data_IF_963889713328
#
_entry.id   IF_963889713328
#
_cell.length_a   1.000
_cell.length_b   1.000
_cell.length_c   1.000
_cell.angle_alpha   90.00
_cell.angle_beta   90.00
_cell.angle_gamma   90.00
#
_symmetry.space_group_name_H-M   'P 1'
#
loop_
_entity.id
_entity.type
_entity.pdbx_description
1 polymer ?
#
# COMPACT_ATOMS: atom_id res chain seq x y z
N UNK A 1 -8.88 2.42 -30.51
CA UNK A 1 -8.95 2.48 -28.74
C UNK A 1 -9.53 3.93 -28.34
N UNK A 2 -10.80 4.09 -27.13
CA UNK A 2 -10.91 5.24 -26.52
C UNK A 2 -9.77 5.84 -25.94
N UNK A 3 -9.06 7.19 -25.85
CA UNK A 3 -7.93 7.83 -25.48
C UNK A 3 -8.11 7.61 -23.99
N UNK A 4 -9.64 7.43 -23.22
CA UNK A 4 -9.74 7.70 -22.01
C UNK A 4 -9.62 6.47 -21.40
N UNK A 5 -9.57 5.08 -21.89
CA UNK A 5 -9.02 3.84 -21.66
C UNK A 5 -7.87 3.62 -21.77
N UNK A 6 -7.39 4.34 -23.08
CA UNK A 6 -6.23 4.41 -22.54
C UNK A 6 -5.13 4.65 -21.78
N UNK A 7 -5.53 6.19 -21.49
CA UNK A 7 -4.99 6.74 -20.37
C UNK A 7 -5.21 6.21 -18.56
N UNK A 8 -6.49 5.20 -19.07
CA UNK A 8 -7.16 4.86 -17.42
C UNK A 8 -5.90 3.34 -17.32
N UNK A 9 -5.16 2.36 -18.31
CA UNK A 9 -4.71 1.42 -18.46
C UNK A 9 -3.13 2.46 -18.04
N UNK A 10 -2.76 3.22 -18.43
CA UNK A 10 -1.63 3.61 -18.15
C UNK A 10 -1.60 4.12 -16.71
N UNK A 11 -2.75 4.69 -15.88
CA UNK A 11 -2.51 5.30 -14.95
C UNK A 11 -2.32 4.41 -14.22
N UNK A 12 -3.75 3.00 -13.70
CA UNK A 12 -3.09 1.88 -12.98
C UNK A 12 -2.14 0.98 -13.20
N UNK A 13 -1.08 1.14 -14.40
CA UNK A 13 0.00 0.57 -14.46
C UNK A 13 0.75 1.24 -13.83
N UNK A 14 0.75 3.00 -13.93
CA UNK A 14 1.69 3.58 -13.13
C UNK A 14 1.98 3.34 -11.47
N UNK A 15 0.43 3.30 -11.45
CA UNK A 15 0.38 3.15 -9.76
C UNK A 15 0.85 1.60 -9.28
N UNK A 16 0.44 0.68 -9.97
CA UNK A 16 1.04 -0.94 -9.87
C UNK A 16 2.12 -0.58 -9.80
N UNK A 17 2.71 -0.33 -10.52
CA UNK A 17 4.29 -0.24 -10.34
C UNK A 17 5.18 0.85 -9.45
N UNK A 18 4.74 2.09 -8.94
CA UNK A 18 5.30 2.49 -8.36
C UNK A 18 5.40 1.92 -7.01
N UNK A 19 4.08 1.55 -6.50
CA UNK A 19 3.35 0.37 -5.13
C UNK A 19 4.50 -0.53 -5.30
N UNK A 20 5.17 -1.35 -5.85
CA UNK A 20 5.93 -2.54 -5.99
C UNK A 20 7.21 -2.09 -5.57
N UNK A 21 7.40 -1.04 -6.27
CA UNK A 21 9.08 -0.51 -5.76
C UNK A 21 8.90 0.57 -4.63
N UNK A 22 8.28 0.89 -4.52
CA UNK A 22 7.79 2.21 -3.14
C UNK A 22 8.83 3.52 -2.86
N UNK A 23 9.64 3.39 -4.10
CA UNK A 23 10.86 4.54 -4.15
C UNK A 23 10.82 5.23 -4.89
N UNK A 24 11.13 6.61 -4.76
CA UNK A 24 11.16 7.62 -5.96
C UNK A 24 12.48 7.14 -6.87
N UNK A 25 13.66 7.15 -6.19
CA UNK A 25 15.12 6.56 -7.08
C UNK A 25 14.99 5.69 -8.25
N UNK A 26 14.21 4.56 -7.84
CA UNK A 26 13.92 3.76 -8.78
C UNK A 26 12.96 4.06 -9.81
N UNK A 27 12.04 4.74 -9.37
CA UNK A 27 11.03 5.52 -10.29
C UNK A 27 11.54 6.31 -11.04
N UNK A 28 12.95 7.11 -10.53
CA UNK A 28 13.74 8.49 -11.29
C UNK A 28 14.76 7.14 -12.83
N UNK A 29 15.38 6.56 -12.34
CA UNK A 29 16.55 5.76 -12.49
C UNK A 29 15.33 4.82 -13.99
N UNK A 30 14.04 4.48 -14.05
CA UNK A 30 13.41 3.86 -14.65
C UNK A 30 12.63 5.10 -15.89
N UNK A 31 12.13 6.16 -15.33
CA UNK A 31 12.08 6.95 -16.26
C UNK A 31 13.45 7.85 -17.15
N UNK A 32 14.66 7.73 -16.51
CA UNK A 32 15.55 8.02 -17.29
C UNK A 32 16.20 6.92 -18.32
N UNK A 33 15.31 5.86 -17.90
CA UNK A 33 16.11 4.72 -18.97
C UNK A 33 15.19 4.52 -20.43
N UNK A 34 13.82 4.75 -19.41
CA UNK A 34 12.67 4.38 -20.78
C UNK A 34 11.62 5.38 -21.30
N UNK A 35 12.15 6.61 -20.67
CA UNK A 35 11.26 7.81 -20.76
C UNK A 35 10.50 7.83 -19.88
N UNK A 36 8.59 8.27 -20.82
CA UNK A 36 7.46 8.51 -20.08
C UNK A 36 7.04 7.18 -19.73
N UNK A 37 6.61 7.02 -18.67
CA UNK A 37 6.01 5.45 -18.25
C UNK A 37 4.87 5.15 -18.71
N UNK A 38 4.56 4.74 -19.56
CA UNK A 38 2.97 4.08 -19.35
C UNK A 38 2.91 2.44 -20.44
N UNK A 39 1.95 2.03 -20.32
CA UNK A 39 1.46 0.83 -20.67
C UNK A 39 1.75 0.63 -22.09
N UNK A 40 1.27 1.59 -23.04
CA UNK A 40 1.38 2.11 -24.34
C UNK A 40 3.14 1.19 -24.70
N UNK A 41 3.79 2.22 -23.97
CA UNK A 41 5.33 2.06 -24.44
C UNK A 41 6.54 0.66 -23.43
N UNK A 42 5.59 0.15 -22.78
CA UNK A 42 6.09 -0.96 -21.91
C UNK A 42 6.70 -1.74 -22.96
N UNK A 43 7.91 -2.14 -22.45
CA UNK A 43 8.72 -3.64 -22.75
C UNK A 43 9.08 -4.13 -21.84
N UNK A 44 8.68 -5.52 -21.66
CA UNK A 44 9.74 -6.38 -20.56
C UNK A 44 11.30 -5.92 -20.66
N UNK A 45 11.28 -6.09 -21.83
CA UNK A 45 13.56 -6.39 -21.35
C UNK A 45 13.46 -5.10 -21.23
N UNK A 46 13.24 -3.76 -21.72
CA UNK A 46 13.62 -2.49 -21.39
C UNK A 46 13.37 -1.90 -20.07
N UNK A 47 12.37 -2.39 -19.35
CA UNK A 47 12.03 -2.21 -18.04
C UNK A 47 13.25 -3.14 -17.16
N UNK A 48 13.18 -4.49 -17.55
CA UNK A 48 14.15 -5.44 -16.90
C UNK A 48 15.36 -5.10 -16.87
N UNK A 49 16.17 -4.78 -18.16
CA UNK A 49 17.42 -3.71 -18.47
C UNK A 49 17.60 -2.76 -16.96
N UNK A 50 16.62 -1.79 -17.52
CA UNK A 50 17.06 -0.43 -16.36
C UNK A 50 16.85 -0.90 -14.94
N UNK A 51 15.74 -2.24 -14.30
CA UNK A 51 16.23 -2.50 -13.38
C UNK A 51 17.51 -2.99 -12.48
N UNK A 52 17.58 -3.91 -13.51
CA UNK A 52 18.88 -4.67 -13.59
C UNK A 52 20.56 -3.64 -13.32
N UNK A 53 20.30 -2.60 -14.22
CA UNK A 53 21.23 -1.63 -13.38
C UNK A 53 20.56 -0.69 -12.41
N UNK A 54 20.08 -0.26 -12.71
CA UNK A 54 19.44 -0.13 -10.99
C UNK A 54 19.74 -0.48 -9.53
N UNK A 55 19.66 -2.05 -9.44
CA UNK A 55 19.59 -3.43 -8.20
C UNK A 55 21.10 -3.25 -8.72
N UNK A 56 21.85 -3.09 -9.45
CA UNK A 56 23.58 -3.18 -9.25
C UNK A 56 23.90 -1.63 -8.38
N UNK A 57 23.34 -0.47 -8.71
CA UNK A 57 24.17 0.57 -8.24
C UNK A 57 23.24 1.09 -6.77
N UNK A 58 22.06 0.27 -6.07
CA UNK A 58 21.72 0.29 -4.43
C UNK A 58 20.00 -0.68 -4.73
N UNK A 59 19.73 -0.48 -3.80
CA UNK A 59 18.51 -1.04 -3.40
C UNK A 59 17.09 -0.35 -4.25
N UNK A 60 16.54 -1.01 -5.29
CA UNK A 60 15.64 -0.75 -5.60
C UNK A 60 14.01 -0.50 -5.13
N UNK A 61 14.07 -1.17 -3.77
CA UNK A 61 12.57 -1.74 -3.21
C UNK A 61 12.87 -0.84 -2.14
N UNK A 62 11.65 0.09 -1.61
CA UNK A 62 11.61 0.40 -0.22
C UNK A 62 11.78 -0.49 1.15
N UNK A 63 11.56 -0.11 2.61
CA UNK A 63 11.56 -1.37 3.16
C UNK A 63 10.23 -1.46 4.17
N UNK A 64 8.94 -0.30 3.16
CA UNK A 64 7.65 -0.54 3.43
C UNK A 64 7.44 -1.19 2.38
N UNK A 65 5.59 -1.93 2.54
CA UNK A 65 5.14 -2.47 2.20
C UNK A 65 5.61 -3.57 0.56
N UNK A 66 6.53 -4.99 1.81
CA UNK A 66 7.56 -5.87 0.84
C UNK A 66 6.88 -6.81 0.35
N UNK A 67 6.89 -6.54 -0.83
CA UNK A 67 5.68 -7.47 -1.92
C UNK A 67 7.09 -9.14 -2.12
N UNK A 68 6.30 -10.10 -1.86
CA UNK A 68 7.48 -11.63 -2.35
C UNK A 68 7.24 -11.77 -3.51
N UNK A 69 8.49 -12.06 -4.20
CA UNK A 69 8.07 -12.40 -5.73
C UNK A 69 6.98 -13.66 -6.10
N UNK A 70 5.85 -13.53 -7.04
CA UNK A 70 5.36 -14.28 -7.32
C UNK A 70 6.43 -15.48 -8.24
N UNK A 71 6.35 -16.57 -8.11
CA UNK A 71 6.67 -17.72 -9.26
C UNK A 71 6.62 -17.84 -10.98
N UNK A 72 6.87 -17.09 -11.21
CA UNK A 72 6.59 -16.49 -12.68
C UNK A 72 7.30 -16.51 -14.03
N UNK A 73 8.47 -17.47 -13.98
CA UNK A 73 9.22 -18.35 -14.61
C UNK A 73 10.56 -17.54 -14.21
N UNK A 74 10.62 -16.35 -13.73
CA UNK A 74 11.92 -15.22 -13.82
C UNK A 74 13.29 -15.99 -12.83
N UNK A 75 14.20 -15.31 -13.40
CA UNK A 75 15.40 -15.85 -12.10
C UNK A 75 15.83 -14.06 -11.06
N UNK A 76 14.89 -13.19 -11.48
CA UNK A 76 15.32 -12.06 -10.26
C UNK A 76 13.93 -11.68 -10.13
N UNK A 77 14.28 -10.86 -8.73
CA UNK A 77 12.64 -10.53 -8.03
C UNK A 77 12.15 -9.45 -8.76
N UNK A 78 12.60 -8.53 -9.14
CA UNK A 78 11.76 -7.12 -10.24
C UNK A 78 11.54 -7.84 -11.64
N UNK A 79 11.81 -8.73 -12.00
CA UNK A 79 11.49 -9.51 -13.47
C UNK A 79 10.48 -10.35 -12.63
N UNK A 80 10.11 -10.69 -12.08
CA UNK A 80 8.59 -11.46 -11.08
C UNK A 80 7.65 -10.55 -10.88
N UNK A 81 8.11 -9.55 -10.64
CA UNK A 81 7.14 -8.30 -10.46
C UNK A 81 6.51 -7.55 -11.39
N UNK A 82 7.38 -7.04 -12.55
CA UNK A 82 7.17 -7.40 -13.99
C UNK A 82 6.26 -8.05 -14.53
N UNK A 83 6.25 -9.55 -14.79
CA UNK A 83 5.00 -10.02 -15.15
C UNK A 83 4.26 -9.92 -14.69
N UNK A 84 4.18 -9.69 -13.36
CA UNK A 84 3.12 -9.83 -11.99
C UNK A 84 2.28 -8.78 -12.98
N UNK A 85 2.58 -7.36 -12.88
CA UNK A 85 2.04 -6.39 -13.59
C UNK A 85 1.28 -7.11 -15.37
N UNK A 86 2.07 -7.57 -16.01
CA UNK A 86 1.66 -7.94 -17.09
C UNK A 86 0.27 -8.89 -17.23
N UNK A 87 0.54 -9.86 -16.17
CA UNK A 87 -0.35 -10.84 -15.77
C UNK A 87 -1.86 -9.70 -15.33
N UNK A 88 -1.86 -8.70 -14.04
CA UNK A 88 -2.65 -8.10 -13.72
C UNK A 88 -3.53 -7.37 -14.83
N UNK A 89 -2.67 -6.57 -15.69
CA UNK A 89 -3.34 -5.64 -16.79
C UNK A 89 -3.56 -7.04 -18.48
N UNK A 90 -3.13 -7.81 -18.58
CA UNK A 90 -3.24 -8.94 -19.90
C UNK A 90 -5.14 -9.72 -19.02
N UNK A 91 -5.07 -9.96 -17.43
CA UNK A 91 -6.35 -11.04 -17.36
C UNK A 91 -7.28 -10.07 -16.80
N UNK A 92 -7.64 -8.77 -17.07
CA UNK A 92 -8.16 -7.45 -17.27
C UNK A 92 -8.36 -6.72 -16.26
N UNK A 93 -7.39 -6.78 -15.20
CA UNK A 93 -7.80 -6.42 -13.65
C UNK A 93 -8.37 -4.48 -13.96
N UNK A 94 -7.86 -3.60 -15.20
CA UNK A 94 -8.53 -2.55 -15.29
C UNK A 94 -9.75 -2.25 -15.85
N UNK A 95 -10.38 -3.50 -16.29
CA UNK A 95 -12.33 -3.61 -16.59
C UNK A 95 -12.72 -4.10 -15.05
N UNK A 96 -11.95 -4.77 -14.46
CA UNK A 96 -13.02 -5.32 -13.15
C UNK A 96 -12.60 -4.06 -12.27
N UNK A 97 -11.28 -2.87 -12.18
CA UNK A 97 -11.93 -1.75 -11.14
C UNK A 97 -12.50 -1.03 -11.60
N UNK A 98 -12.62 -0.59 -13.02
CA UNK A 98 -13.63 0.29 -13.95
C UNK A 98 -14.90 -0.16 -13.40
N UNK A 99 -15.15 -1.63 -13.55
CA UNK A 99 -16.50 -2.22 -12.75
C UNK A 99 -17.03 -2.48 -11.72
N UNK A 100 -16.21 -2.42 -10.90
CA UNK A 100 -16.33 -2.43 -9.47
C UNK A 100 -17.30 -1.57 -8.74
N UNK A 101 -18.25 -1.81 -8.06
CA UNK A 101 -19.12 -0.80 -7.48
C UNK A 101 -18.94 -0.08 -6.17
N UNK A 102 -17.59 -1.30 -5.77
CA UNK A 102 -16.99 -0.46 -4.06
C UNK A 102 -15.92 -0.76 -4.08
N UNK A 103 -15.05 -0.04 -2.96
CA UNK A 103 -13.64 -0.47 -3.04
C UNK A 103 -13.09 -1.93 -2.26
N UNK A 104 -13.93 -2.62 -1.63
CA UNK A 104 -13.88 -4.47 -1.42
C UNK A 104 -13.85 -4.72 -2.72
N UNK A 105 -14.93 -4.35 -3.88
CA UNK A 105 -14.71 -5.07 -5.19
C UNK A 105 -13.64 -5.29 -5.69
N UNK A 106 -12.54 -3.34 -5.68
CA UNK A 106 -11.21 -3.60 -6.09
C UNK A 106 -9.58 -4.26 -5.50
N UNK A 107 -10.31 -4.31 -3.90
CA UNK A 107 -9.56 -5.18 -2.96
C UNK A 107 -9.99 -6.70 -3.54
N UNK A 108 -10.68 -7.34 -4.21
CA UNK A 108 -10.98 -8.99 -3.49
C UNK A 108 -10.66 -8.89 -5.48
N UNK A 109 -10.48 -7.83 -6.65
CA UNK A 109 -9.95 -8.06 -7.92
C UNK A 109 -8.63 -8.46 -7.74
N UNK A 110 -7.91 -7.89 -6.67
CA UNK A 110 -6.37 -7.69 -6.64
C UNK A 110 -5.76 -9.04 -5.67
N UNK A 111 -6.73 -9.09 -5.08
CA UNK A 111 -6.51 -10.09 -4.34
C UNK A 111 -6.43 -11.78 -4.79
N UNK A 112 -6.74 -11.74 -5.94
CA UNK A 112 -6.92 -12.67 -7.31
C UNK A 112 -5.60 -13.07 -7.61
N UNK A 113 -5.14 -12.19 -7.98
CA UNK A 113 -3.49 -12.65 -8.28
C UNK A 113 -2.39 -13.27 -7.15
N UNK A 114 -1.61 -13.74 -7.85
CA UNK A 114 -0.63 -14.35 -6.90
C UNK A 114 0.56 -13.28 -6.06
N UNK A 115 1.50 -13.78 -5.13
CA UNK A 115 1.83 -12.86 -4.27
C UNK A 115 0.94 -11.63 -3.54
N UNK A 116 -0.63 -11.35 -4.04
CA UNK A 116 -0.71 -10.66 -3.39
C UNK A 116 -1.92 -10.56 -1.89
N UNK A 117 -1.25 -11.00 -1.11
CA UNK A 117 -2.01 -10.78 0.18
C UNK A 117 -2.93 -9.97 0.63
N UNK A 118 -3.99 -10.38 1.70
CA UNK A 118 -4.79 -9.43 1.92
C UNK A 118 -4.28 -7.82 2.35
N UNK A 119 -3.26 -7.83 3.31
CA UNK A 119 -2.58 -6.63 3.24
C UNK A 119 -2.22 -5.48 2.61
N UNK A 120 -1.83 -6.53 1.16
CA UNK A 120 -1.11 -5.83 -0.01
C UNK A 120 -1.97 -5.23 -0.73
N UNK A 121 -3.26 -6.20 -1.05
CA UNK A 121 -4.51 -6.06 -1.76
C UNK A 121 -5.34 -4.72 -1.23
N UNK A 122 -5.37 -4.72 -0.31
CA UNK A 122 -5.96 -3.21 0.25
C UNK A 122 -4.90 -2.09 -0.26
N UNK A 123 -3.91 -2.20 0.13
CA UNK A 123 -2.69 -1.06 0.13
C UNK A 123 -2.89 -0.36 -1.08
N UNK A 124 -3.22 -1.68 -2.40
CA UNK A 124 -3.28 -1.31 -3.76
C UNK A 124 -4.73 -0.53 -4.33
N UNK A 125 -5.89 -1.05 -3.61
CA UNK A 125 -6.79 -0.80 -3.82
C UNK A 125 -7.15 0.57 -3.24
N UNK A 126 -6.64 1.18 -2.17
CA UNK A 126 -6.55 2.33 -1.91
C UNK A 126 -5.69 3.08 -2.80
N UNK A 127 -4.61 3.05 -3.31
CA UNK A 127 -3.86 3.84 -3.94
C UNK A 127 -4.33 3.85 -5.35
N UNK A 128 -5.14 2.76 -5.99
CA UNK A 128 -6.20 2.73 -6.92
C UNK A 128 -6.96 3.57 -7.10
N UNK A 129 -7.43 3.88 -5.55
CA UNK A 129 -8.88 4.69 -5.11
C UNK A 129 -8.13 6.48 -5.62
N UNK A 130 -7.29 6.19 -5.56
CA UNK A 130 -6.51 7.93 -5.87
C UNK A 130 -6.77 8.44 -7.35
N UNK A 131 -7.43 7.06 -8.02
CA UNK A 131 -7.70 7.73 -9.69
C UNK A 131 -9.36 8.40 -9.55
N UNK A 132 -9.18 9.56 -10.45
CA UNK A 132 -10.28 10.37 -10.58
C UNK A 132 -11.32 9.25 -11.24
N UNK A 133 -11.41 8.41 -11.69
CA UNK A 133 -12.28 7.60 -11.94
C UNK A 133 -12.91 6.45 -11.39
N UNK A 134 -12.60 6.25 -9.83
CA UNK A 134 -12.75 5.53 -9.10
C UNK A 134 -12.91 6.37 -7.38
N UNK A 135 -14.48 6.71 -7.41
CA UNK A 135 -14.53 7.84 -6.36
C UNK A 135 -15.13 6.85 -5.20
N UNK A 136 -14.69 5.82 -4.66
CA UNK A 136 -14.88 5.57 -3.50
C UNK A 136 -14.54 5.96 -2.31
N UNK A 137 -15.57 5.71 -1.37
CA UNK A 137 -15.76 6.30 0.07
C UNK A 137 -14.33 4.83 0.92
N UNK A 138 -13.57 5.98 0.82
CA UNK A 138 -12.82 5.14 2.07
C UNK A 138 -12.52 4.56 3.30
N UNK A 139 -13.81 5.35 3.84
CA UNK A 139 -14.90 4.62 4.82
C UNK A 139 -15.74 3.42 4.82
N UNK A 140 -15.53 2.65 3.47
CA UNK A 140 -16.62 2.09 3.07
C UNK A 140 -15.76 0.70 3.72
N UNK A 141 -14.71 0.46 3.94
CA UNK A 141 -13.75 -0.97 3.73
C UNK A 141 -12.57 -0.40 4.22
N UNK A 142 -12.22 -1.22 5.23
CA UNK A 142 -10.76 -1.43 5.35
C UNK A 142 -10.49 -3.30 5.98
N UNK A 143 -9.21 -3.04 5.54
CA UNK A 143 -8.13 -4.22 6.13
C UNK A 143 -7.00 -4.07 7.64
N UNK A 144 -7.17 -4.79 8.10
CA UNK A 144 -6.16 -4.54 9.06
C UNK A 144 -5.16 -5.38 9.19
N UNK A 145 -3.80 -4.70 9.01
CA UNK A 145 -2.35 -4.89 8.40
C UNK A 145 -1.57 -5.65 9.36
N UNK A 146 -0.89 -6.36 9.18
CA UNK A 146 0.07 -6.98 10.75
C UNK A 146 0.90 -5.88 11.47
N UNK A 147 0.89 -5.10 11.19
CA UNK A 147 1.13 -4.04 11.57
C UNK A 147 -0.11 -2.98 12.58
N UNK A 148 -1.23 -2.99 11.99
CA UNK A 148 -2.35 -2.32 12.75
C UNK A 148 -2.55 -3.13 13.71
N UNK A 149 -2.29 -4.19 13.48
CA UNK A 149 -2.77 -5.77 14.47
C UNK A 149 -2.36 -6.13 15.30
N UNK A 150 -0.65 -5.72 15.49
CA UNK A 150 0.03 -5.82 16.55
C UNK A 150 -0.14 -4.37 17.47
N UNK A 151 -0.39 -2.82 16.90
CA UNK A 151 -0.62 -1.93 17.31
C UNK A 151 -1.93 -2.04 17.66
N UNK A 152 -2.92 -2.63 17.80
CA UNK A 152 -4.53 -2.85 18.60
C UNK A 152 -4.18 -3.78 19.74
N UNK A 153 -3.22 -4.48 19.57
CA UNK A 153 -3.27 -5.86 21.06
C UNK A 153 -2.43 -5.27 21.40
N UNK A 154 -1.46 -4.25 21.32
CA UNK A 154 -0.49 -3.39 22.75
C UNK A 154 -1.71 -2.43 22.98
N UNK A 155 -2.54 -1.87 22.66
CA UNK A 155 -3.24 -0.76 23.23
C UNK A 155 -4.90 -1.05 24.10
N UNK A 156 -5.40 -2.66 23.04
CA UNK A 156 -6.52 -3.32 23.77
C UNK A 156 -6.43 -4.55 24.41
N UNK A 157 -5.32 -4.75 24.30
CA UNK A 157 -4.84 -6.54 25.22
C UNK A 157 -5.53 -7.23 24.07
N UNK A 158 -5.58 -8.55 24.83
CA UNK A 158 -6.04 -9.72 24.51
C UNK A 158 -7.33 -9.71 23.42
N UNK A 159 -8.24 -9.23 24.43
CA UNK A 159 -9.65 -9.66 23.63
C UNK A 159 -9.67 -8.88 22.40
N UNK A 160 -9.10 -8.31 21.82
CA UNK A 160 -8.98 -7.34 20.67
C UNK A 160 -8.65 -8.38 19.12
N UNK A 161 -8.72 -9.55 19.74
CA UNK A 161 -8.06 -10.62 18.52
C UNK A 161 -9.33 -10.92 17.88
N UNK A 162 -9.31 -10.23 16.46
CA UNK A 162 -11.05 -10.78 15.84
C UNK A 162 -11.66 -9.53 15.53
N UNK A 163 -11.32 -8.49 16.48
CA UNK A 163 -11.90 -7.49 16.40
C UNK A 163 -11.21 -5.94 15.61
N UNK A 164 -10.33 -6.43 14.80
CA UNK A 164 -9.62 -5.45 14.72
C UNK A 164 -10.21 -4.46 13.81
N UNK A 165 -10.93 -4.79 12.34
CA UNK A 165 -11.30 -3.92 11.74
C UNK A 165 -12.52 -3.30 12.25
N UNK A 166 -13.43 -3.73 13.35
CA UNK A 166 -14.27 -2.75 14.25
C UNK A 166 -13.85 -1.98 15.20
N UNK A 167 -12.63 -2.64 15.27
CA UNK A 167 -11.87 -1.26 16.40
C UNK A 167 -11.19 -0.26 15.55
N UNK A 168 -10.89 -0.48 14.46
CA UNK A 168 -10.35 0.91 13.50
C UNK A 168 -11.51 1.35 13.18
N UNK A 169 -12.72 0.66 12.82
CA UNK A 169 -14.19 1.59 12.55
C UNK A 169 -14.86 2.77 14.00
N UNK A 170 -14.79 1.95 14.93
CA UNK A 170 -14.73 2.52 16.46
C UNK A 170 -14.24 3.72 16.42
N UNK A 171 -12.61 3.67 16.26
CA UNK A 171 -11.90 4.60 16.30
C UNK A 171 -11.98 6.13 15.40
N UNK A 172 -12.65 5.85 14.52
CA UNK A 172 -12.78 6.70 12.85
C UNK A 172 -14.54 7.43 13.57
N UNK A 173 -14.82 6.41 13.86
CA UNK A 173 -16.32 7.08 13.93
C UNK A 173 -16.63 8.04 15.41
N UNK A 174 -15.58 7.59 16.58
CA UNK A 174 -15.65 8.59 17.64
C UNK A 174 -14.39 9.67 17.71
N UNK A 175 -13.28 9.85 17.14
CA UNK A 175 -12.54 9.93 16.73
C UNK A 175 -12.55 11.75 17.38
N UNK A 176 -13.41 12.87 17.52
CA UNK A 176 -13.66 13.81 17.91
C UNK A 176 -13.99 13.74 18.96
N UNK A 177 -14.57 13.03 19.53
CA UNK A 177 -14.70 12.34 20.90
C UNK A 177 -13.68 12.20 21.87
N UNK A 178 -12.87 11.95 20.95
CA UNK A 178 -11.33 11.20 21.79
C UNK A 178 -10.28 12.49 21.84
N UNK A 179 -10.72 13.32 20.74
CA UNK A 179 -9.79 14.28 20.70
C UNK A 179 -10.44 15.44 21.77
N UNK A 180 -11.69 15.64 21.85
CA UNK A 180 -12.31 16.65 23.00
C UNK A 180 -11.90 16.24 24.26
N UNK A 181 -12.34 15.03 24.58
CA UNK A 181 -12.08 14.25 25.72
C UNK A 181 -10.41 14.52 26.24
N UNK A 182 -9.32 14.92 25.40
CA UNK A 182 -7.84 14.58 25.86
C UNK A 182 -7.28 16.52 25.77
N UNK A 183 -8.75 16.88 25.61
CA UNK A 183 -8.51 18.55 24.97
C UNK A 183 -7.42 19.07 24.22
N UNK A 184 -7.57 17.83 23.06
CA UNK A 184 -6.72 18.15 21.71
C UNK A 184 -7.53 18.76 20.85
N UNK A 185 -7.18 19.44 20.15
CA UNK A 185 -7.53 20.05 19.14
C UNK A 185 -6.30 19.56 17.58
N UNK A 186 -7.17 19.25 16.96
CA UNK A 186 -6.89 17.96 15.66
C UNK A 186 -7.53 18.82 14.58
N UNK A 187 -6.81 19.42 13.95
CA UNK A 187 -7.28 20.18 12.35
C UNK A 187 -7.41 19.28 11.65
N UNK A 188 -7.13 18.16 11.58
CA UNK A 188 -7.46 16.87 10.29
C UNK A 188 -6.06 16.97 9.71
N UNK A 189 -6.11 15.79 8.71
CA UNK A 189 -5.12 15.52 8.05
C UNK A 189 -5.41 16.27 6.74
N UNK A 190 -4.41 16.90 6.22
CA UNK A 190 -5.19 17.99 5.48
C UNK A 190 -6.19 18.63 5.46
N UNK A 191 -6.98 19.10 6.11
CA UNK A 191 -7.78 19.46 6.91
C UNK A 191 -9.29 18.69 6.58
N UNK A 192 -8.87 17.54 6.56
CA UNK A 192 -9.88 16.51 6.33
C UNK A 192 -10.25 15.41 8.17
N UNK A 193 -10.94 14.69 8.40
CA UNK A 193 -11.18 13.81 8.87
C UNK A 193 -9.89 12.78 8.82
N UNK A 194 -9.92 11.72 9.85
CA UNK A 194 -9.22 10.38 9.91
C UNK A 194 -10.34 10.03 9.18
N UNK A 195 -9.57 8.92 8.20
CA UNK A 195 -10.29 7.67 7.29
C UNK A 195 -9.89 6.36 8.19
N UNK A 196 -10.83 5.99 7.63
CA UNK A 196 -10.11 4.05 8.25
C UNK A 196 -8.93 4.02 7.84
N UNK A 197 -8.36 3.96 6.64
CA UNK A 197 -7.05 3.76 6.43
C UNK A 197 -6.31 4.59 6.94
N UNK A 198 -6.16 6.04 7.84
CA UNK A 198 -5.38 6.58 8.38
C UNK A 198 -5.33 5.73 9.98
N UNK A 199 -6.47 5.35 10.47
CA UNK A 199 -6.84 5.12 11.80
C UNK A 199 -5.85 3.52 11.65
N UNK A 200 -5.82 2.86 10.70
CA UNK A 200 -5.11 1.19 10.43
C UNK A 200 -3.28 1.80 9.86
N UNK A 201 -3.30 2.61 9.33
CA UNK A 201 -1.93 3.21 9.61
C UNK A 201 -1.19 3.65 11.17
N UNK A 202 -2.15 4.86 11.58
CA UNK A 202 -2.12 5.06 12.84
C UNK A 202 -1.68 3.82 13.88
N UNK A 203 -2.17 2.96 13.85
CA UNK A 203 -1.89 1.64 14.70
C UNK A 203 -0.57 0.66 14.47
N UNK A 204 -0.53 1.03 12.70
CA UNK A 204 1.12 0.43 12.69
C UNK A 204 1.91 1.68 13.24
N UNK A 205 1.96 2.72 13.20
CA UNK A 205 3.06 3.71 13.87
C UNK A 205 2.76 3.36 15.17
N UNK A 206 1.96 3.43 16.02
CA UNK A 206 1.80 3.14 17.56
C UNK A 206 2.39 1.53 17.74
N UNK A 207 2.20 0.92 17.15
CA UNK A 207 3.11 -0.78 17.41
C UNK A 207 4.19 -0.51 16.88
N UNK A 208 5.39 0.66 16.15
CA UNK A 208 6.60 1.05 16.10
C UNK A 208 6.99 1.83 17.41
N UNK A 209 6.43 2.82 18.04
CA UNK A 209 6.50 4.08 19.21
C UNK A 209 6.60 2.70 19.82
N UNK A 210 5.33 1.54 20.11
CA UNK A 210 5.75 0.85 21.62
C UNK A 210 6.62 -0.25 21.33
N UNK A 211 7.42 -0.67 20.54
CA UNK A 211 8.24 -1.41 20.55
C UNK A 211 9.68 -0.61 20.67
N UNK A 212 9.61 1.05 20.94
CA UNK A 212 11.12 1.46 21.72
C UNK A 212 10.04 2.16 23.20
N UNK A 213 9.56 2.97 23.27
CA UNK A 213 8.97 3.29 24.34
C UNK A 213 7.98 2.39 25.53
N UNK A 214 7.85 1.69 24.76
CA UNK A 214 7.08 0.15 25.54
C UNK A 214 6.94 -1.34 25.28
N UNK A 215 8.68 -1.46 25.52
CA UNK A 215 9.08 -2.69 24.78
C UNK A 215 8.40 -4.53 25.92
N UNK A 216 8.00 -3.83 26.86
CA UNK A 216 6.80 -4.37 27.79
C UNK A 216 5.49 -5.01 27.28
N UNK A 217 4.86 -3.89 26.35
CA UNK A 217 3.69 -4.12 25.34
C UNK A 217 3.73 -4.96 24.56
N UNK A 218 3.67 -6.31 24.66
CA UNK A 218 3.62 -7.31 23.26
C UNK A 218 2.39 -7.48 22.27
N UNK A 219 3.23 -7.14 21.00
CA UNK A 219 2.19 -7.40 20.16
C UNK A 219 2.19 -8.93 19.56
N UNK A 220 1.49 -9.32 18.47
CA UNK A 220 0.98 -10.39 18.11
C UNK A 220 2.35 -11.08 16.94
N UNK A 221 3.18 -10.23 16.69
CA UNK A 221 3.81 -10.79 15.83
C UNK A 221 5.72 -11.14 16.44
N UNK A 222 5.52 -10.70 17.52
CA UNK A 222 7.14 -10.79 18.46
C UNK A 222 8.04 -9.79 17.91
N UNK A 223 7.81 -9.06 17.07
CA UNK A 223 8.53 -8.05 15.98
C UNK A 223 8.80 -7.22 17.30
N UNK A 224 10.70 -6.69 17.48
CA UNK A 224 11.30 -5.81 18.44
C UNK A 224 11.82 -4.95 17.42
N UNK A 225 12.41 -5.09 16.10
CA UNK A 225 12.98 -4.00 15.41
C UNK A 225 12.24 -2.80 14.48
N UNK A 226 12.47 -1.90 14.43
CA UNK A 226 12.18 -0.76 13.31
C UNK A 226 13.11 -1.07 12.45
N UNK A 227 12.65 -0.76 11.32
CA UNK A 227 13.17 -0.84 9.25
C UNK A 227 13.72 0.43 9.10
N UNK A 228 12.58 1.65 9.42
CA UNK A 228 12.89 2.73 9.47
C UNK A 228 12.79 3.94 9.90
N UNK A 229 13.90 4.73 10.56
CA UNK A 229 13.78 5.53 11.71
C UNK A 229 14.17 6.55 10.88
N UNK A 230 12.83 7.89 11.51
CA UNK A 230 13.26 9.21 11.20
C UNK A 230 14.51 9.50 11.97
N UNK A 231 15.51 10.22 11.01
CA UNK A 231 16.28 11.04 10.76
C UNK A 231 15.80 12.67 10.75
N UNK A 232 15.89 13.44 11.22
CA UNK A 232 15.53 14.97 11.61
C UNK A 232 17.24 15.98 10.61
N UNK A 233 16.57 16.32 9.31
CA UNK A 233 17.33 17.19 8.88
C UNK A 233 17.68 16.05 7.32
N UNK A 234 17.38 14.93 7.21
CA UNK A 234 17.11 14.62 5.56
C UNK A 234 16.46 15.09 4.95
N UNK A 235 16.57 15.01 3.13
CA UNK A 235 15.66 15.50 2.33
C UNK A 235 14.39 15.02 2.15
#
# INVERSE_FOLDING_TARGET
SDPRVTELVDQVFRTLLFKIFNREDTWKALQAAVGPISWSSYSFEAYAAALASADASGPIYSAAYLMPPPKLGEGKKYANHLRLIERMIGDGLVGKVLTARSLKEVYEALLAFPAIGPFLAFQYAIDLNYLDELPYDEDDFVVAGPGAKDGIRKCFGPASKGLETEIIRYMVDTQEEHFARLGLSFPGLFGRRLHLIDAQNLFCEVDKYARVAHPEAQGLSGRTRIKQLYRPGGP
#
